data_IF_092003388969
#
_entry.id   IF_092003388969
#
_cell.length_a   1.000
_cell.length_b   1.000
_cell.length_c   1.000
_cell.angle_alpha   90.00
_cell.angle_beta   90.00
_cell.angle_gamma   90.00
#
_symmetry.space_group_name_H-M   'P 1'
#
loop_
_entity.id
_entity.type
_entity.pdbx_description
1 polymer ?
#
# COMPACT_ATOMS: atom_id res chain seq x y z
N UNK A 1 -0.14 -11.94 25.92
CA UNK A 1 0.64 -11.70 24.65
C UNK A 1 -0.06 -9.94 24.47
N UNK A 2 0.43 -8.91 23.83
CA UNK A 2 0.27 -7.72 23.31
C UNK A 2 -0.98 -7.82 22.45
N UNK A 3 -2.08 -7.37 22.32
CA UNK A 3 -2.58 -6.95 21.59
C UNK A 3 -2.62 -6.27 20.14
N UNK A 4 -2.47 -6.11 19.37
CA UNK A 4 -2.32 -5.27 18.00
C UNK A 4 -3.39 -4.32 17.89
N UNK A 5 -3.24 -2.57 17.49
CA UNK A 5 -4.59 -2.16 17.85
C UNK A 5 -4.44 -2.07 15.92
N UNK A 6 -5.41 -2.64 15.59
CA UNK A 6 -5.48 -3.33 14.21
C UNK A 6 -5.78 -1.81 13.20
N UNK A 7 -6.68 -0.77 13.61
CA UNK A 7 -7.16 0.49 12.99
C UNK A 7 -5.22 1.47 12.87
N UNK A 8 -4.48 1.24 13.71
CA UNK A 8 -3.22 2.11 13.80
C UNK A 8 -2.40 1.41 12.83
N UNK A 9 -2.27 -0.20 13.07
CA UNK A 9 -1.68 -0.97 11.92
C UNK A 9 -2.49 -0.76 10.56
N UNK A 10 -3.17 -0.86 10.40
CA UNK A 10 -3.89 -0.48 9.11
C UNK A 10 -4.15 0.98 8.30
N UNK A 11 -4.24 1.99 8.93
CA UNK A 11 -4.07 3.50 8.67
C UNK A 11 -2.29 3.83 8.30
N UNK A 12 -1.10 3.10 9.18
CA UNK A 12 0.59 2.89 9.18
C UNK A 12 0.07 2.53 7.78
N UNK A 13 0.34 0.85 7.46
CA UNK A 13 0.57 0.27 6.55
C UNK A 13 -0.13 1.12 4.94
N UNK A 14 -1.40 1.33 4.78
CA UNK A 14 -1.93 1.94 3.84
C UNK A 14 -1.13 3.67 3.99
N UNK A 15 -0.79 4.15 4.66
CA UNK A 15 -0.01 5.22 4.25
C UNK A 15 1.13 5.16 3.65
N UNK A 16 1.76 3.85 4.30
CA UNK A 16 3.05 3.54 3.73
C UNK A 16 3.13 3.55 2.46
N UNK A 17 1.99 2.38 2.17
CA UNK A 17 1.90 2.21 0.66
C UNK A 17 1.76 2.94 -0.23
N UNK A 18 1.04 4.07 0.08
CA UNK A 18 0.30 5.20 -0.39
C UNK A 18 2.14 6.09 -1.10
N UNK A 19 3.02 5.94 -0.16
CA UNK A 19 4.00 7.06 -0.29
C UNK A 19 4.84 6.41 -1.25
N UNK A 20 4.69 5.01 -0.80
CA UNK A 20 5.60 3.70 -1.69
C UNK A 20 5.31 4.29 -3.39
N UNK A 21 4.07 4.20 -3.48
CA UNK A 21 3.51 4.72 -4.72
C UNK A 21 4.65 5.96 -5.37
N UNK A 22 4.11 6.82 -4.45
CA UNK A 22 4.71 8.10 -5.05
C UNK A 22 6.46 8.06 -5.29
N UNK A 23 6.80 7.74 -4.33
CA UNK A 23 8.27 7.45 -4.66
C UNK A 23 8.38 6.55 -5.44
N UNK A 24 7.85 5.50 -5.93
CA UNK A 24 8.24 4.97 -7.22
C UNK A 24 7.71 5.38 -8.62
N UNK A 25 7.23 6.13 -8.77
CA UNK A 25 6.96 6.92 -9.42
C UNK A 25 7.70 8.17 -9.78
N UNK A 26 8.56 8.49 -8.98
CA UNK A 26 9.56 9.57 -9.02
C UNK A 26 10.82 9.07 -9.12
N UNK A 27 11.48 7.81 -8.88
CA UNK A 27 12.64 7.31 -8.91
C UNK A 27 12.67 6.87 -10.07
N UNK A 28 11.17 5.76 -10.33
CA UNK A 28 11.04 5.55 -12.16
C UNK A 28 10.85 6.21 -13.24
N UNK A 29 10.31 7.14 -12.98
CA UNK A 29 9.92 7.98 -13.85
C UNK A 29 11.72 8.79 -14.34
N UNK A 30 12.81 8.63 -13.53
CA UNK A 30 14.22 8.79 -13.50
C UNK A 30 14.80 7.43 -14.04
N UNK A 31 14.35 6.57 -14.51
CA UNK A 31 14.75 5.42 -14.76
C UNK A 31 15.42 4.48 -13.92
N UNK A 32 15.40 5.25 -12.48
CA UNK A 32 15.63 3.90 -11.10
C UNK A 32 14.19 2.87 -11.53
N UNK A 33 14.99 1.74 -10.93
CA UNK A 33 13.74 0.68 -11.03
C UNK A 33 12.36 0.72 -11.58
N UNK A 34 12.94 1.12 -13.11
CA UNK A 34 11.56 1.07 -13.89
C UNK A 34 10.90 -0.08 -14.00
N UNK A 35 11.40 -1.13 -13.87
CA UNK A 35 10.77 -2.84 -13.95
C UNK A 35 9.97 -2.48 -13.03
N UNK A 36 10.00 -2.03 -12.06
CA UNK A 36 9.13 -1.79 -10.91
C UNK A 36 7.98 -1.37 -10.79
N UNK A 37 7.97 -0.02 -11.33
CA UNK A 37 6.79 0.95 -11.93
C UNK A 37 6.22 0.20 -12.52
N UNK A 38 6.94 -0.65 -13.71
CA UNK A 38 6.01 -1.32 -14.68
C UNK A 38 5.11 -2.30 -14.36
N UNK A 39 5.81 -3.21 -13.56
CA UNK A 39 4.72 -4.34 -12.83
C UNK A 39 4.14 -3.66 -12.03
N UNK A 40 4.05 -2.42 -11.07
CA UNK A 40 2.63 -1.50 -10.49
C UNK A 40 2.00 -1.19 -11.23
N UNK A 41 2.45 -0.88 -12.73
CA UNK A 41 1.25 -0.19 -13.56
C UNK A 41 0.46 -1.21 -14.09
N UNK A 42 0.85 -2.47 -14.04
CA UNK A 42 0.29 -3.51 -14.53
C UNK A 42 -0.68 -4.42 -13.00
N UNK A 43 -0.31 -3.95 -12.03
CA UNK A 43 -0.94 -4.64 -10.10
C UNK A 43 -2.17 -3.70 -10.09
N UNK A 44 -2.04 -2.07 -10.44
CA UNK A 44 -2.75 -1.32 -10.08
C UNK A 44 -3.90 -0.85 -10.88
N UNK A 45 -4.58 -1.19 -11.13
CA UNK A 45 -5.38 -1.11 -12.11
C UNK A 45 -5.68 0.56 -12.79
N UNK A 46 -5.70 1.73 -11.40
CA UNK A 46 -5.62 3.04 -11.75
C UNK A 46 -4.41 3.89 -11.21
N UNK A 47 -2.87 2.95 -11.29
CA UNK A 47 -1.53 3.62 -11.34
C UNK A 47 -1.11 3.85 -12.79
N UNK A 48 -0.74 4.67 -13.14
CA UNK A 48 -0.23 5.68 -14.12
C UNK A 48 1.44 6.40 -13.95
N UNK A 49 1.58 7.04 -14.54
CA UNK A 49 2.79 7.85 -14.69
C UNK A 49 2.30 9.65 -14.81
N UNK A 50 0.90 9.46 -14.88
CA UNK A 50 0.28 10.79 -14.99
C UNK A 50 -0.47 11.21 -13.62
N UNK A 51 -0.17 12.51 -13.48
CA UNK A 51 -0.19 12.88 -11.86
C UNK A 51 -1.90 12.79 -11.16
N UNK A 52 -2.60 12.42 -12.39
CA UNK A 52 -4.30 11.41 -11.96
C UNK A 52 -3.98 9.82 -11.30
N UNK A 53 -3.27 9.30 -12.50
CA UNK A 53 -2.94 7.66 -12.19
C UNK A 53 -2.22 7.79 -11.12
N UNK A 54 -0.72 8.71 -10.59
CA UNK A 54 -0.14 8.65 -9.42
C UNK A 54 -1.16 8.42 -7.98
N UNK A 55 -2.60 9.86 -7.80
CA UNK A 55 -3.11 10.12 -7.31
C UNK A 55 -4.88 8.67 -7.25
N UNK A 56 -4.47 8.16 -8.25
CA UNK A 56 -5.26 6.77 -8.65
C UNK A 56 -4.60 5.73 -7.45
N UNK A 57 -3.66 5.41 -8.28
CA UNK A 57 -2.77 4.35 -7.70
C UNK A 57 -2.28 4.60 -6.00
N UNK A 58 -2.11 6.10 -5.41
CA UNK A 58 -1.91 6.42 -3.72
C UNK A 58 -3.30 5.54 -3.27
N UNK A 59 -4.53 6.52 -3.64
CA UNK A 59 -5.41 5.78 -3.20
C UNK A 59 -5.83 4.16 -3.28
N UNK A 60 -5.99 3.88 -4.26
CA UNK A 60 -5.79 2.33 -4.50
C UNK A 60 -4.88 1.43 -3.23
N UNK A 61 -4.01 1.87 -3.57
CA UNK A 61 -2.39 1.19 -2.72
C UNK A 61 -2.73 0.99 -1.10
N UNK A 62 -3.48 2.44 -0.65
CA UNK A 62 -3.88 3.11 0.31
C UNK A 62 -5.55 1.84 0.66
N UNK A 63 -6.01 2.39 -0.18
CA UNK A 63 -7.31 0.90 0.66
C UNK A 63 -6.65 -0.35 0.52
N UNK A 64 -6.00 -1.41 -0.44
CA UNK A 64 -5.59 -2.59 -0.40
C UNK A 64 -4.81 -2.93 0.57
N UNK A 65 -3.62 -1.56 1.14
CA UNK A 65 -2.78 -2.02 2.39
C UNK A 65 -3.75 -1.88 3.62
N UNK A 66 -4.65 -1.11 3.76
CA UNK A 66 -5.82 -0.87 4.87
C UNK A 66 -6.23 -2.62 4.66
N UNK A 67 -7.02 -2.62 4.55
CA UNK A 67 -7.99 -3.72 4.21
C UNK A 67 -7.00 -5.29 4.79
N UNK A 68 -6.04 -4.80 4.10
CA UNK A 68 -4.79 -6.72 4.61
C UNK A 68 -4.27 -6.35 5.69
N UNK A 69 -3.74 -5.18 5.94
CA UNK A 69 -3.35 -5.11 7.43
C UNK A 69 -4.04 -5.52 8.67
N UNK A 70 -5.17 -4.57 8.51
CA UNK A 70 -6.35 -4.72 9.45
C UNK A 70 -7.10 -6.42 9.19
N UNK A 71 -7.10 -6.69 8.23
CA UNK A 71 -7.26 -8.32 8.58
C UNK A 71 -6.31 -9.16 9.53
N UNK A 72 -5.33 -9.00 8.91
CA UNK A 72 -4.15 -9.51 9.36
C UNK A 72 -3.71 -9.70 10.96
N UNK A 73 -4.01 -8.15 11.43
CA UNK A 73 -4.44 -7.68 12.69
C UNK A 73 -5.15 -8.64 13.68
N UNK A 74 -6.30 -8.10 13.06
CA UNK A 74 -7.33 -8.68 13.38
C UNK A 74 -7.54 -10.94 13.57
N UNK A 75 -6.36 -11.38 12.67
CA UNK A 75 -6.56 -12.56 12.62
C UNK A 75 -5.71 -12.98 13.84
N UNK A 76 -4.61 -12.17 13.74
CA UNK A 76 -3.33 -12.02 15.15
C UNK A 76 -3.76 -12.02 16.56
N UNK A 77 -4.95 -11.07 16.33
CA UNK A 77 -5.72 -10.66 17.78
C UNK A 77 -6.76 -11.83 17.92
N UNK A 78 -7.32 -12.32 16.97
CA UNK A 78 -8.26 -13.86 17.27
C UNK A 78 -7.63 -15.22 17.56
N UNK A 79 -6.09 -15.27 16.98
CA UNK A 79 -5.23 -16.28 17.23
C UNK A 79 -4.84 -16.09 18.48
N UNK A 80 -4.46 -14.70 19.45
CA UNK A 80 -3.99 -14.85 20.77
C UNK A 80 -4.91 -14.51 21.77
N UNK A 81 -6.03 -14.52 21.19
CA UNK A 81 -7.11 -14.75 22.87
C UNK A 81 -7.58 -15.93 23.10
N UNK A 82 -6.53 -17.06 22.35
CA UNK A 82 -6.47 -18.60 23.18
C UNK A 82 -5.67 -18.94 24.37
#
# INVERSE_FOLDING_TARGET
>A
MKKINELALANAVGIVSALAMLLLTGFGGMGFYAGAMRNMMQWHMFYGPSFTGVLGGMIETFVIGFVFAYAVAWFYNKLNKG
#
